data_IF_182362961761
#
_entry.id   IF_182362961761
#
_cell.length_a   1.000
_cell.length_b   1.000
_cell.length_c   1.000
_cell.angle_alpha   90.00
_cell.angle_beta   90.00
_cell.angle_gamma   90.00
#
_symmetry.space_group_name_H-M   'P 1'
#
loop_
_entity.id
_entity.type
_entity.pdbx_description
1 polymer ?
#
# COMPACT_ATOMS: atom_id res chain seq x y z
N UNK A 1 20.19 -9.90 -5.10
CA UNK A 1 18.60 -9.17 -4.58
C UNK A 1 18.37 -8.70 -5.25
N UNK A 2 16.86 -8.06 -4.32
CA UNK A 2 16.34 -7.45 -4.53
C UNK A 2 16.61 -5.69 -3.52
N UNK A 3 18.00 -5.83 -2.67
CA UNK A 3 18.39 -4.74 -1.89
C UNK A 3 19.71 -4.15 -2.74
N UNK A 4 20.16 -4.93 -3.58
CA UNK A 4 20.71 -4.22 -4.53
C UNK A 4 20.32 -3.36 -5.60
N UNK A 5 18.39 -4.30 -6.22
CA UNK A 5 18.39 -3.76 -7.21
C UNK A 5 17.65 -2.33 -6.39
N UNK A 6 17.22 -1.86 -4.91
CA UNK A 6 16.81 -0.98 -4.34
C UNK A 6 17.69 0.05 -4.80
N UNK A 7 19.04 -0.31 -4.22
CA UNK A 7 19.77 0.64 -4.33
C UNK A 7 19.97 0.92 -5.41
N UNK A 8 20.09 0.77 -6.40
CA UNK A 8 20.73 1.15 -8.39
C UNK A 8 19.31 1.95 -8.55
N UNK A 9 18.15 1.43 -8.25
CA UNK A 9 17.05 2.67 -7.91
C UNK A 9 17.09 3.81 -7.28
N UNK A 10 17.62 3.85 -6.39
CA UNK A 10 17.99 5.03 -5.45
C UNK A 10 18.81 6.11 -6.35
N UNK A 11 19.91 5.46 -7.47
CA UNK A 11 21.10 5.95 -7.69
C UNK A 11 20.40 6.70 -9.27
N UNK A 12 19.37 6.19 -9.82
CA UNK A 12 18.53 6.53 -10.88
C UNK A 12 18.22 8.19 -11.06
N UNK A 13 18.52 8.78 -12.05
CA UNK A 13 18.08 10.33 -12.03
C UNK A 13 17.28 10.26 -12.45
N UNK A 14 16.13 11.03 -11.73
CA UNK A 14 14.31 11.35 -12.06
C UNK A 14 13.65 10.65 -10.97
N UNK A 15 14.09 9.34 -10.06
CA UNK A 15 13.61 8.79 -9.37
C UNK A 15 14.12 8.97 -7.60
N UNK A 16 12.76 10.20 -7.42
CA UNK A 16 12.72 10.91 -6.07
C UNK A 16 12.36 10.17 -4.83
N UNK A 17 11.50 8.80 -5.22
CA UNK A 17 11.31 8.25 -3.79
C UNK A 17 10.94 6.74 -4.14
N UNK A 18 11.78 6.00 -3.25
CA UNK A 18 11.61 4.27 -3.45
C UNK A 18 11.21 4.04 -2.13
N UNK A 19 9.86 2.93 -2.45
CA UNK A 19 9.17 2.48 -1.03
C UNK A 19 8.93 1.41 -1.14
N UNK A 20 8.45 0.50 0.05
CA UNK A 20 8.51 -1.02 -0.10
C UNK A 20 7.77 -1.27 0.35
N UNK A 21 6.60 -1.80 -0.31
CA UNK A 21 5.27 -2.54 0.23
C UNK A 21 5.43 -4.34 0.77
N UNK A 22 5.38 -4.93 1.62
CA UNK A 22 5.57 -6.33 2.20
C UNK A 22 4.80 -6.42 3.36
N UNK A 23 4.52 -7.84 3.72
CA UNK A 23 4.24 -8.73 4.38
C UNK A 23 4.98 -8.47 6.03
N UNK A 24 6.26 -7.71 5.92
CA UNK A 24 7.05 -7.54 7.10
C UNK A 24 7.83 -8.92 7.26
N UNK A 25 7.45 -10.25 6.95
CA UNK A 25 7.99 -11.61 7.53
C UNK A 25 9.78 -11.63 7.28
N UNK A 26 9.80 -10.96 6.16
CA UNK A 26 11.40 -11.32 5.52
C UNK A 26 12.18 -10.21 6.10
N UNK A 27 11.60 -9.06 6.75
CA UNK A 27 12.40 -7.85 7.03
C UNK A 27 13.27 -8.23 8.46
N UNK A 28 14.00 -8.41 8.62
CA UNK A 28 14.94 -9.04 10.08
C UNK A 28 15.85 -7.68 9.99
N UNK A 29 16.22 -7.28 10.95
CA UNK A 29 16.71 -6.64 11.88
C UNK A 29 18.02 -6.34 10.60
N UNK A 30 18.33 -6.97 10.20
CA UNK A 30 20.07 -6.88 9.42
C UNK A 30 19.30 -6.54 8.07
N UNK A 31 18.26 -6.84 7.48
CA UNK A 31 17.67 -6.41 6.51
C UNK A 31 16.87 -4.95 6.46
N UNK A 32 16.62 -4.51 7.85
CA UNK A 32 15.92 -3.23 8.06
C UNK A 32 17.27 -1.88 8.24
N UNK A 33 18.67 -2.75 8.43
CA UNK A 33 19.45 -1.46 8.91
C UNK A 33 19.66 -1.21 7.12
N UNK A 34 20.24 -2.65 6.68
CA UNK A 34 20.48 -2.53 4.92
C UNK A 34 19.60 -1.45 3.84
N UNK A 35 18.17 -1.35 4.45
CA UNK A 35 17.31 -0.62 4.01
C UNK A 35 17.27 1.18 4.18
N UNK A 36 17.70 1.11 5.51
CA UNK A 36 18.41 2.25 6.06
C UNK A 36 19.43 2.38 5.38
N UNK A 37 20.64 2.15 5.64
CA UNK A 37 21.73 2.25 4.71
C UNK A 37 21.22 2.69 3.09
N UNK A 38 20.50 2.01 2.34
CA UNK A 38 20.03 2.77 1.07
C UNK A 38 19.44 3.59 1.01
N UNK A 39 18.74 4.36 2.09
CA UNK A 39 18.04 5.15 2.15
C UNK A 39 16.90 5.06 1.26
N UNK A 40 15.82 3.88 1.82
CA UNK A 40 14.30 3.95 1.12
C UNK A 40 13.85 4.85 2.27
N UNK A 41 13.09 5.32 1.17
CA UNK A 41 12.00 6.70 1.68
C UNK A 41 10.86 5.89 2.79
N UNK A 42 10.43 4.47 2.60
CA UNK A 42 9.31 4.11 3.36
C UNK A 42 9.27 2.76 2.88
N UNK A 43 8.38 2.25 4.11
CA UNK A 43 8.46 0.85 4.11
C UNK A 43 6.22 0.72 4.59
N UNK A 44 5.72 -0.33 3.74
CA UNK A 44 4.62 -0.15 3.91
C UNK A 44 4.25 -1.56 4.38
N UNK A 45 3.84 -1.77 5.66
CA UNK A 45 3.45 -3.51 6.00
C UNK A 45 2.31 -3.22 5.40
N UNK A 46 1.86 -4.57 5.38
CA UNK A 46 0.25 -4.92 5.32
C UNK A 46 0.09 -6.10 6.32
N UNK A 47 -0.79 -5.70 7.07
CA UNK A 47 -1.02 -5.80 8.54
C UNK A 47 -2.95 -5.49 8.68
N UNK A 48 -3.57 -6.36 8.62
CA UNK A 48 -5.20 -6.49 8.03
C UNK A 48 -5.49 -6.86 9.89
N UNK A 49 -5.15 -7.40 11.40
CA UNK A 49 -5.39 -7.66 12.08
C UNK A 49 -4.27 -7.95 13.16
N UNK A 50 -4.34 -7.77 14.64
CA UNK A 50 -3.53 -7.99 15.63
C UNK A 50 -3.68 -9.22 16.44
N UNK A 51 -4.94 -10.06 16.23
CA UNK A 51 -5.36 -11.28 16.84
C UNK A 51 -5.05 -12.35 15.59
N UNK A 52 -3.48 -13.03 16.32
CA UNK A 52 -2.84 -14.17 15.93
C UNK A 52 -4.10 -14.89 14.89
N UNK A 53 -5.07 -15.38 15.69
CA UNK A 53 -5.70 -16.76 14.90
C UNK A 53 -6.52 -15.98 13.75
N UNK A 54 -6.88 -15.67 13.96
CA UNK A 54 -7.42 -14.48 12.45
C UNK A 54 -6.17 -13.99 11.23
N UNK A 55 -5.25 -13.65 12.16
CA UNK A 55 -3.97 -13.23 11.23
C UNK A 55 -3.45 -14.53 10.70
N UNK A 56 -3.19 -15.99 10.99
CA UNK A 56 -3.04 -17.14 10.38
C UNK A 56 -4.35 -17.64 9.98
N UNK A 57 -5.29 -17.43 9.78
CA UNK A 57 -6.21 -17.30 8.85
C UNK A 57 -6.28 -16.86 8.02
N UNK A 58 -5.93 -15.35 7.74
CA UNK A 58 -5.88 -14.52 6.45
C UNK A 58 -4.36 -14.92 5.77
N UNK A 59 -3.44 -15.03 6.51
CA UNK A 59 -2.05 -14.87 6.16
C UNK A 59 -1.89 -16.71 5.74
N UNK A 60 -2.18 -17.64 6.11
CA UNK A 60 -2.29 -19.25 6.21
C UNK A 60 -0.74 -19.45 6.58
N UNK A 61 -0.16 -18.68 7.78
CA UNK A 61 0.82 -18.75 8.70
C UNK A 61 0.69 -18.26 9.75
N UNK A 62 1.09 -18.46 11.23
CA UNK A 62 0.91 -17.92 12.29
C UNK A 62 2.21 -17.32 12.80
N UNK A 63 2.45 -16.14 12.40
CA UNK A 63 3.86 -15.07 11.97
C UNK A 63 3.86 -14.20 12.37
N UNK A 64 2.55 -13.53 12.82
CA UNK A 64 2.09 -12.35 13.63
C UNK A 64 3.41 -11.56 14.41
N UNK A 65 3.96 -12.27 15.22
CA UNK A 65 4.80 -11.72 16.22
C UNK A 65 5.93 -11.75 15.33
N UNK A 66 6.54 -12.35 14.70
CA UNK A 66 7.40 -11.98 13.90
C UNK A 66 7.43 -10.97 12.96
N UNK A 67 6.39 -10.53 12.36
CA UNK A 67 6.07 -9.10 11.49
C UNK A 67 6.14 -8.11 13.02
N UNK A 68 5.65 -8.33 13.80
CA UNK A 68 4.98 -6.65 14.38
C UNK A 68 6.77 -6.96 15.07
N UNK A 69 7.34 -7.90 15.90
CA UNK A 69 9.02 -7.71 15.99
C UNK A 69 9.39 -7.15 14.72
N UNK A 70 9.26 -7.00 14.32
CA UNK A 70 10.52 -6.76 12.67
C UNK A 70 9.83 -5.05 12.37
N UNK A 71 8.94 -4.47 12.52
CA UNK A 71 7.80 -3.09 12.11
C UNK A 71 8.72 -2.69 13.37
N UNK A 72 8.58 -2.94 15.37
CA UNK A 72 9.26 -2.35 16.03
C UNK A 72 10.63 -2.22 15.59
N UNK A 73 11.14 -3.04 14.93
CA UNK A 73 12.55 -2.94 15.11
C UNK A 73 12.58 -1.45 13.83
N UNK A 74 12.13 -1.94 12.58
CA UNK A 74 12.09 -0.42 11.83
C UNK A 74 11.81 0.93 12.72
N UNK A 75 11.07 0.56 13.11
CA UNK A 75 10.32 1.63 13.82
C UNK A 75 11.87 2.28 15.06
N UNK A 76 12.33 1.72 15.68
CA UNK A 76 13.63 2.10 16.42
C UNK A 76 14.52 2.38 16.34
N UNK A 77 14.72 1.95 14.55
CA UNK A 77 15.95 2.68 13.95
C UNK A 77 15.81 3.71 12.72
N UNK A 78 14.27 4.42 13.52
CA UNK A 78 13.80 5.77 12.34
C UNK A 78 13.62 5.18 11.08
N UNK A 79 13.43 4.04 10.43
CA UNK A 79 12.61 4.03 8.98
C UNK A 79 11.35 4.51 9.05
N UNK A 80 11.02 5.24 8.15
CA UNK A 80 9.49 5.64 8.02
C UNK A 80 8.39 4.24 7.39
N UNK A 81 7.40 4.19 8.67
CA UNK A 81 7.03 2.87 8.68
C UNK A 81 5.49 3.57 8.30
N UNK A 82 4.88 2.59 7.66
CA UNK A 82 3.22 2.76 7.16
C UNK A 82 2.98 1.41 7.23
N UNK A 83 1.42 1.61 7.89
CA UNK A 83 0.80 0.23 8.14
C UNK A 83 -0.58 0.35 7.45
N UNK A 84 -0.68 -0.70 5.97
CA UNK A 84 -2.11 -0.70 5.50
C UNK A 84 -2.76 -2.39 6.05
N UNK A 85 -3.63 -1.51 6.38
CA UNK A 85 -5.18 -2.45 6.63
C UNK A 85 -5.92 -2.52 5.57
N UNK A 86 -6.45 -3.39 4.93
CA UNK A 86 -7.58 -3.30 4.27
C UNK A 86 -9.17 -3.37 5.27
N UNK A 87 -10.14 -2.70 4.92
CA UNK A 87 -11.09 -3.10 5.68
C UNK A 87 -12.12 -3.63 4.88
N UNK A 88 -12.36 -5.47 4.94
CA UNK A 88 -13.00 -5.83 4.46
C UNK A 88 -14.30 -6.31 5.48
N UNK A 89 -14.53 -7.70 4.96
CA UNK A 89 -15.96 -8.43 6.11
C UNK A 89 -15.79 -8.99 7.11
N UNK A 90 -14.16 -9.23 7.28
CA UNK A 90 -13.54 -10.21 8.15
C UNK A 90 -13.24 -8.79 8.97
N UNK A 91 -13.48 -7.74 8.95
CA UNK A 91 -12.77 -6.84 9.69
C UNK A 91 -13.42 -6.28 10.64
N UNK A 92 -13.53 -5.92 11.99
CA UNK A 92 -14.12 -5.81 13.07
C UNK A 92 -13.62 -4.59 13.83
N UNK A 93 -14.73 -4.19 14.82
CA UNK A 93 -14.54 -3.26 15.43
C UNK A 93 -13.06 -3.32 16.64
N UNK A 94 -13.01 -4.75 16.97
CA UNK A 94 -12.10 -4.90 17.96
C UNK A 94 -10.59 -4.91 17.02
N UNK A 95 -10.70 -5.02 15.94
CA UNK A 95 -9.69 -5.23 14.94
C UNK A 95 -8.79 -3.57 14.90
N UNK A 96 -9.92 -2.51 14.54
CA UNK A 96 -9.85 -1.20 14.49
C UNK A 96 -8.98 -0.54 15.98
N UNK A 97 -9.54 -1.08 17.19
CA UNK A 97 -9.26 -1.09 18.08
C UNK A 97 -7.90 -1.06 18.70
N UNK A 98 -7.60 -2.39 18.82
CA UNK A 98 -6.26 -3.02 18.75
C UNK A 98 -5.39 -2.25 17.98
N UNK A 99 -5.60 -2.07 16.84
CA UNK A 99 -4.58 -1.73 15.78
C UNK A 99 -4.26 0.04 15.90
N UNK A 100 -5.30 0.84 16.87
CA UNK A 100 -5.13 2.23 16.92
C UNK A 100 -4.37 1.98 18.62
N UNK A 101 -4.72 1.15 19.31
CA UNK A 101 -3.93 1.16 20.78
C UNK A 101 -2.17 0.56 20.42
N UNK A 102 -2.22 -0.37 19.64
CA UNK A 102 -0.82 -0.72 19.27
C UNK A 102 -0.02 0.47 18.58
N UNK A 103 -0.39 1.06 17.34
CA UNK A 103 0.30 2.29 16.82
C UNK A 103 0.16 3.42 17.41
N UNK A 104 -1.04 4.08 18.25
CA UNK A 104 -1.39 4.97 18.70
C UNK A 104 0.25 5.95 19.50
N UNK A 105 0.95 5.14 19.93
CA UNK A 105 2.47 5.45 20.62
C UNK A 105 3.45 5.93 19.79
N UNK A 106 2.99 5.11 18.36
CA UNK A 106 4.29 4.86 17.31
C UNK A 106 4.28 6.16 16.40
N UNK A 107 5.57 6.69 15.99
CA UNK A 107 6.00 7.57 14.59
C UNK A 107 5.34 6.88 13.62
N UNK A 108 4.53 6.18 13.38
CA UNK A 108 3.61 5.39 12.00
C UNK A 108 2.45 6.10 11.45
N UNK A 109 2.40 5.91 10.00
CA UNK A 109 1.01 5.94 9.55
C UNK A 109 0.22 4.77 9.45
N UNK A 110 -1.02 4.71 10.02
CA UNK A 110 -1.74 3.63 10.07
C UNK A 110 -2.78 4.07 9.07
N UNK A 111 -2.87 3.53 8.09
CA UNK A 111 -4.06 3.52 6.99
C UNK A 111 -4.97 2.77 6.20
N UNK A 112 -5.96 2.95 6.62
CA UNK A 112 -7.63 2.22 6.29
C UNK A 112 -7.64 2.05 4.93
N UNK A 113 -7.98 0.74 3.88
CA UNK A 113 -7.80 1.03 2.77
C UNK A 113 -9.24 0.12 2.57
N UNK A 114 -9.77 0.89 1.73
CA UNK A 114 -11.15 0.50 1.39
C UNK A 114 -10.79 -0.75 0.26
N UNK A 115 -11.65 -2.05 0.55
CA UNK A 115 -11.74 -3.69 -0.15
C UNK A 115 -12.41 -3.22 -1.82
N UNK A 116 -11.14 -2.95 -2.31
CA UNK A 116 -11.87 -3.25 -3.58
C UNK A 116 -12.14 -4.48 -4.17
N UNK A 117 -13.41 -4.29 -5.43
CA UNK A 117 -13.88 -5.63 -5.67
C UNK A 117 -13.17 -6.32 -6.80
N UNK A 118 -11.76 -6.75 -6.90
CA UNK A 118 -11.17 -7.23 -7.41
C UNK A 118 -11.27 -9.12 -6.81
N UNK A 119 -11.54 -9.71 -8.42
CA UNK A 119 -12.21 -10.92 -8.01
C UNK A 119 -12.57 -11.59 -7.77
N UNK A 120 -13.25 -12.57 -7.00
CA UNK A 120 -14.38 -12.60 -6.06
C UNK A 120 -15.23 -11.97 -5.13
N UNK A 121 -14.22 -10.82 -4.30
CA UNK A 121 -14.53 -9.64 -3.27
C UNK A 121 -15.84 -9.25 -3.53
N UNK A 122 -16.61 -9.62 -2.41
CA UNK A 122 -17.85 -8.74 -2.29
C UNK A 122 -18.07 -6.97 -2.21
N UNK A 123 -18.49 -6.45 -2.63
CA UNK A 123 -18.96 -4.98 -2.28
C UNK A 123 -19.60 -4.60 -0.60
N UNK A 124 -18.89 -4.62 -0.11
CA UNK A 124 -19.14 -4.40 1.33
C UNK A 124 -18.39 -3.45 1.75
N UNK A 125 -18.67 -2.19 1.65
CA UNK A 125 -17.70 -0.88 2.05
C UNK A 125 -17.73 -0.90 3.58
N UNK A 126 -17.24 -0.91 4.34
CA UNK A 126 -17.01 -0.69 5.67
C UNK A 126 -15.98 0.99 6.03
N UNK A 127 -15.06 1.25 5.02
CA UNK A 127 -14.41 2.55 5.24
C UNK A 127 -15.12 3.66 6.29
N UNK A 128 -16.62 3.81 5.76
CA UNK A 128 -16.97 5.06 6.46
C UNK A 128 -17.50 4.33 8.07
N UNK A 129 -17.86 3.24 8.42
CA UNK A 129 -17.96 2.81 9.79
C UNK A 129 -16.41 3.25 10.57
N UNK A 130 -15.59 2.98 9.75
CA UNK A 130 -14.03 3.28 10.46
C UNK A 130 -13.94 4.87 10.69
N UNK A 131 -14.18 5.53 9.90
CA UNK A 131 -14.52 7.36 9.27
C UNK A 131 -15.13 7.64 10.90
N UNK A 132 -16.47 7.11 10.81
CA UNK A 132 -17.50 7.75 11.40
C UNK A 132 -17.06 7.42 13.30
N UNK A 133 -16.41 6.12 13.76
CA UNK A 133 -15.67 5.67 14.92
C UNK A 133 -14.65 6.87 15.04
N UNK A 134 -13.57 6.86 14.28
CA UNK A 134 -12.97 8.19 14.09
C UNK A 134 -13.54 9.47 15.13
N UNK A 135 -14.45 9.70 14.10
CA UNK A 135 -15.50 11.26 14.26
C UNK A 135 -15.81 11.14 15.58
N UNK A 136 -16.13 10.22 15.80
CA UNK A 136 -17.27 9.86 17.22
C UNK A 136 -16.28 9.84 18.71
N UNK A 137 -15.05 9.25 18.54
CA UNK A 137 -14.56 9.25 19.44
C UNK A 137 -13.21 9.68 19.94
N UNK A 138 -12.70 10.85 18.84
CA UNK A 138 -11.44 11.54 18.90
C UNK A 138 -11.61 13.04 18.26
N UNK A 139 -10.64 13.66 19.00
CA UNK A 139 -10.44 14.94 18.69
C UNK A 139 -9.69 14.95 17.48
N UNK A 140 -10.35 15.36 16.32
CA UNK A 140 -9.39 14.88 14.86
C UNK A 140 -9.16 16.56 14.48
N UNK A 141 -8.11 16.31 13.89
CA UNK A 141 -7.39 17.68 12.69
C UNK A 141 -7.49 16.55 11.43
N UNK A 142 -7.74 17.51 10.58
CA UNK A 142 -7.43 17.65 9.00
C UNK A 142 -6.08 17.40 8.98
N UNK A 143 -5.30 16.50 8.05
CA UNK A 143 -3.66 17.11 7.46
C UNK A 143 -3.87 17.20 6.02
N UNK A 144 -3.85 18.12 5.78
CA UNK A 144 -3.93 19.00 4.13
C UNK A 144 -2.41 18.70 3.69
N UNK A 145 -1.69 18.65 3.96
CA UNK A 145 0.01 18.46 3.20
C UNK A 145 -0.05 16.98 3.28
N UNK A 146 0.23 16.75 1.79
CA UNK A 146 0.72 15.75 1.10
C UNK A 146 1.45 14.74 1.88
N UNK A 147 1.18 13.35 2.59
CA UNK A 147 2.57 12.89 3.10
C UNK A 147 2.40 11.37 2.65
N UNK A 148 2.99 12.17 1.26
CA UNK A 148 3.94 10.91 -0.14
C UNK A 148 3.54 10.87 -0.68
N UNK A 149 3.33 10.09 -2.33
CA UNK A 149 2.67 10.32 -3.34
C UNK A 149 1.76 9.40 -3.50
N UNK A 150 1.24 8.56 -2.46
CA UNK A 150 -0.49 7.86 -2.37
C UNK A 150 -1.98 8.83 -2.55
N UNK A 151 -2.72 8.22 -2.50
CA UNK A 151 -4.03 9.36 -2.51
C UNK A 151 -4.76 9.09 -1.17
N UNK A 152 -4.03 8.57 0.05
CA UNK A 152 -4.49 8.46 0.91
C UNK A 152 -4.76 9.83 1.87
N UNK A 153 -6.32 10.47 2.39
CA UNK A 153 -6.23 11.29 3.49
C UNK A 153 -5.67 11.31 4.61
N UNK A 154 -5.35 11.72 5.26
CA UNK A 154 -4.78 11.79 6.87
C UNK A 154 -5.79 13.20 7.72
N UNK A 155 -5.80 12.16 8.92
CA UNK A 155 -6.29 12.63 10.36
C UNK A 155 -5.07 12.75 11.28
N UNK A 156 -5.06 13.98 12.37
CA UNK A 156 -3.82 13.90 13.36
C UNK A 156 -5.02 13.90 14.68
N UNK A 157 -4.85 12.91 15.61
CA UNK A 157 -5.48 12.72 16.73
C UNK A 157 -4.69 13.55 17.88
N UNK A 158 -5.36 14.22 18.50
CA UNK A 158 -4.73 14.49 19.75
C UNK A 158 -3.96 13.86 21.11
N UNK A 159 -2.68 13.98 21.11
CA UNK A 159 -2.34 13.27 22.08
C UNK A 159 -1.78 11.52 21.39
N UNK A 160 -1.85 11.40 20.13
CA UNK A 160 -1.29 10.67 19.20
C UNK A 160 0.02 10.62 18.91
N UNK A 161 1.13 9.90 18.58
CA UNK A 161 2.18 10.06 17.75
C UNK A 161 1.69 9.49 16.31
N UNK A 162 0.81 8.57 16.28
CA UNK A 162 0.57 7.71 14.98
C UNK A 162 -0.35 8.84 13.90
N UNK A 163 -0.17 9.00 12.95
CA UNK A 163 -0.77 9.72 12.19
C UNK A 163 -2.22 8.53 11.37
N UNK A 164 -3.79 8.94 11.38
CA UNK A 164 -3.83 7.87 10.64
C UNK A 164 -4.49 7.98 9.25
N UNK A 165 -4.87 7.27 8.46
CA UNK A 165 -4.71 7.77 6.74
C UNK A 165 -6.54 6.87 6.41
N UNK A 166 -7.05 7.33 5.38
CA UNK A 166 -7.66 6.15 4.44
C UNK A 166 -7.29 7.01 3.02
N UNK A 167 -7.51 5.19 2.21
CA UNK A 167 -7.25 4.80 1.31
C UNK A 167 -9.01 4.64 0.38
N UNK A 168 -9.45 5.68 0.01
CA UNK A 168 -11.25 5.52 -0.83
C UNK A 168 -10.93 5.08 -2.45
N UNK A 169 -10.52 4.14 -2.97
CA UNK A 169 -10.76 3.54 -4.33
C UNK A 169 -11.93 3.85 -4.87
N UNK A 170 -13.00 3.78 -4.37
CA UNK A 170 -14.69 3.58 -4.70
C UNK A 170 -15.25 4.87 -4.62
N UNK A 171 -15.48 5.21 -3.53
CA UNK A 171 -16.34 6.15 -2.94
C UNK A 171 -15.59 7.94 -3.24
N UNK A 172 -14.39 7.54 -2.76
CA UNK A 172 -13.71 9.01 -3.21
C UNK A 172 -12.66 9.02 -4.34
N UNK A 173 -12.97 8.70 -5.59
CA UNK A 173 -12.70 8.13 -6.67
C UNK A 173 -11.15 9.01 -7.13
N UNK A 174 -9.67 8.99 -7.00
CA UNK A 174 -8.86 9.63 -7.07
C UNK A 174 -8.37 9.50 -8.58
N UNK A 175 -9.11 9.17 -9.57
CA UNK A 175 -8.65 8.57 -10.56
C UNK A 175 -7.91 10.30 -12.02
N UNK A 176 -8.44 11.03 -11.65
CA UNK A 176 -7.92 12.48 -12.08
C UNK A 176 -7.16 12.88 -11.54
N UNK A 177 -6.55 12.45 -10.47
CA UNK A 177 -4.99 12.49 -9.87
C UNK A 177 -3.87 11.38 -10.01
N UNK A 178 -4.65 10.75 -10.46
CA UNK A 178 -3.94 8.89 -10.71
C UNK A 178 -2.51 8.78 -11.81
N UNK A 179 -1.30 9.26 -11.56
CA UNK A 179 -0.30 9.10 -12.05
C UNK A 179 0.39 7.81 -12.34
N UNK A 180 -0.39 6.38 -11.75
CA UNK A 180 0.30 5.56 -11.25
C UNK A 180 0.19 4.56 -12.65
N UNK A 181 1.43 3.90 -12.52
CA UNK A 181 1.53 2.40 -13.86
C UNK A 181 2.06 1.28 -13.12
N UNK A 182 1.97 0.35 -12.50
CA UNK A 182 2.69 -0.83 -12.90
C UNK A 182 3.06 -2.17 -13.71
N UNK A 183 4.19 -2.29 -13.36
CA UNK A 183 4.75 -3.04 -13.94
C UNK A 183 5.04 -4.67 -13.06
N UNK A 184 4.64 -5.39 -14.04
CA UNK A 184 4.19 -7.07 -13.37
C UNK A 184 5.90 -7.75 -13.25
N UNK A 185 5.75 -8.94 -12.77
CA UNK A 185 6.97 -9.74 -12.49
C UNK A 185 7.68 -10.47 -13.83
N UNK A 186 6.19 -10.36 -14.75
CA UNK A 186 6.53 -11.13 -15.63
C UNK A 186 6.70 -9.58 -16.62
N UNK A 187 7.15 -8.80 -16.57
CA UNK A 187 7.19 -7.30 -17.48
C UNK A 187 5.82 -7.25 -18.41
N UNK A 188 4.85 -7.32 -17.83
CA UNK A 188 3.93 -6.67 -18.37
C UNK A 188 3.20 -5.01 -17.66
N UNK A 189 3.01 -3.86 -18.36
CA UNK A 189 2.64 -2.65 -17.98
C UNK A 189 1.51 -2.50 -17.86
N UNK A 190 0.97 -2.20 -16.76
CA UNK A 190 -0.45 -1.99 -16.52
C UNK A 190 -0.75 -0.60 -15.95
N UNK A 191 -1.25 0.20 -16.86
CA UNK A 191 -2.29 1.63 -16.79
C UNK A 191 -2.66 1.87 -15.04
N UNK A 192 -3.67 0.86 -15.02
CA UNK A 192 -4.57 0.86 -14.17
C UNK A 192 -4.92 -0.74 -13.37
N UNK A 193 -4.70 -0.77 -12.28
CA UNK A 193 -5.32 -1.84 -11.11
C UNK A 193 -6.45 -2.40 -11.82
N UNK A 194 -7.36 -2.22 -11.85
CA UNK A 194 -8.62 -2.59 -12.55
C UNK A 194 -8.63 -2.67 -13.58
N UNK A 195 -8.10 -2.22 -14.86
CA UNK A 195 -8.41 -2.68 -16.26
C UNK A 195 -7.33 -4.02 -16.29
N UNK A 196 -8.06 -5.27 -16.84
CA UNK A 196 -7.85 -5.76 -17.66
C UNK A 196 -5.94 -6.16 -18.27
N UNK A 197 -6.38 -5.07 -19.81
CA UNK A 197 -5.52 -4.86 -20.45
C UNK A 197 -3.71 -4.50 -19.72
N UNK A 198 -2.97 -5.47 -20.88
CA UNK A 198 -2.01 -4.99 -19.84
C UNK A 198 -0.82 -4.83 -21.61
N UNK A 199 0.64 -4.23 -21.27
CA UNK A 199 1.04 -4.21 -22.47
C UNK A 199 2.81 -4.72 -22.04
N UNK A 200 2.80 -5.81 -23.18
CA UNK A 200 3.92 -6.69 -22.80
C UNK A 200 5.47 -6.29 -22.83
N UNK A 201 6.05 -5.88 -22.14
CA UNK A 201 7.36 -5.20 -22.25
C UNK A 201 8.47 -5.71 -22.90
N UNK A 202 8.46 -7.62 -22.42
CA UNK A 202 9.28 -8.26 -22.72
C UNK A 202 10.20 -8.18 -24.27
N UNK A 203 9.31 -8.28 -25.24
CA UNK A 203 9.83 -8.02 -26.66
C UNK A 203 10.18 -6.75 -26.98
N UNK A 204 10.60 -5.89 -25.78
CA UNK A 204 11.39 -4.56 -25.95
C UNK A 204 12.77 -4.67 -25.65
N UNK A 205 13.07 -5.27 -24.87
CA UNK A 205 14.09 -5.40 -24.01
C UNK A 205 15.28 -5.16 -25.04
N UNK A 206 16.59 -4.54 -25.02
CA UNK A 206 17.54 -4.79 -25.82
C UNK A 206 17.19 -3.76 -26.64
N UNK A 207 16.19 -3.25 -27.13
CA UNK A 207 15.63 -1.83 -28.15
C UNK A 207 15.00 -0.47 -27.54
N UNK A 208 16.18 0.09 -26.35
CA UNK A 208 15.75 1.02 -25.60
C UNK A 208 14.87 2.31 -26.27
N UNK A 209 14.71 2.37 -27.77
CA UNK A 209 14.31 3.27 -28.64
C UNK A 209 12.93 3.12 -28.74
N UNK A 210 12.79 1.90 -28.93
CA UNK A 210 11.75 1.28 -29.32
C UNK A 210 10.75 0.79 -27.71
N UNK A 211 11.51 0.41 -26.55
CA UNK A 211 10.86 0.36 -25.82
C UNK A 211 10.60 1.56 -24.97
N UNK A 212 10.91 2.67 -25.02
CA UNK A 212 10.19 3.97 -24.44
C UNK A 212 9.49 4.14 -25.03
N UNK A 213 9.02 4.20 -26.75
CA UNK A 213 8.01 4.95 -27.62
C UNK A 213 6.61 3.84 -27.19
N UNK A 214 7.01 2.55 -27.39
CA UNK A 214 5.99 1.63 -27.15
C UNK A 214 5.24 2.07 -25.18
N UNK A 215 5.99 2.40 -24.53
CA UNK A 215 5.75 2.81 -22.79
C UNK A 215 4.97 4.25 -23.03
N UNK A 216 5.97 5.21 -23.91
CA UNK A 216 4.98 6.64 -23.73
C UNK A 216 3.54 6.70 -24.47
N UNK A 217 3.43 5.77 -25.57
CA UNK A 217 1.58 5.34 -26.23
C UNK A 217 0.81 4.76 -25.47
N UNK A 218 1.90 3.57 -24.85
CA UNK A 218 0.56 3.24 -23.53
C UNK A 218 0.62 4.17 -22.55
N UNK A 219 1.27 5.02 -21.79
CA UNK A 219 1.07 5.67 -20.45
C UNK A 219 -0.27 7.05 -21.38
N UNK A 220 -0.23 7.49 -22.13
CA UNK A 220 -0.66 8.23 -23.32
C UNK A 220 -2.24 7.46 -23.66
N UNK A 221 -2.13 6.31 -23.49
CA UNK A 221 -3.66 5.57 -23.51
C UNK A 221 -4.33 5.17 -22.09
N UNK A 222 -3.97 5.98 -21.06
CA UNK A 222 -4.01 5.15 -19.60
C UNK A 222 -5.52 6.35 -19.88
N UNK A 223 -6.53 5.20 -19.01
CA UNK A 223 -7.55 5.87 -19.25
C UNK A 223 -8.23 6.66 -17.99
N UNK A 224 -8.72 7.48 -18.01
CA UNK A 224 -9.44 8.53 -17.34
C UNK A 224 -9.98 8.26 -16.09
N UNK A 225 -10.78 7.21 -16.01
CA UNK A 225 -11.19 6.57 -14.89
C UNK A 225 -11.52 5.05 -14.75
N UNK A 226 -11.41 4.11 -13.48
CA UNK A 226 -11.89 2.79 -13.71
C UNK A 226 -13.49 2.67 -13.90
N UNK A 227 -14.02 1.44 -13.97
CA UNK A 227 -15.53 1.23 -13.82
C UNK A 227 -15.76 -0.11 -13.02
N UNK A 228 -15.21 -0.08 -11.51
CA UNK A 228 -15.74 -0.90 -11.14
C UNK A 228 -17.15 -1.52 -11.09
N UNK A 229 -18.23 -0.48 -11.26
CA UNK A 229 -19.65 -0.65 -11.31
C UNK A 229 -19.98 -1.75 -12.58
N UNK A 230 -18.76 -1.77 -13.83
CA UNK A 230 -19.83 -2.48 -14.99
C UNK A 230 -18.83 -3.90 -14.87
N UNK A 231 -17.81 -3.80 -14.74
CA UNK A 231 -17.14 -5.21 -15.28
C UNK A 231 -16.21 -5.49 -13.28
N UNK A 232 -16.51 -6.86 -13.42
CA UNK A 232 -15.62 -7.46 -12.67
C UNK A 232 -14.01 -7.43 -13.05
N UNK A 233 -13.00 -7.54 -12.49
CA UNK A 233 -11.84 -7.62 -12.81
C UNK A 233 -11.23 -9.06 -11.97
N UNK A 234 -10.97 -9.76 -13.38
CA UNK A 234 -10.37 -11.21 -12.97
C UNK A 234 -8.75 -11.18 -12.47
N UNK A 235 -8.55 -9.89 -11.89
CA UNK A 235 -6.90 -10.28 -11.65
C UNK A 235 -6.74 -10.41 -10.08
N UNK A 236 -6.27 -10.76 -9.52
CA UNK A 236 -5.20 -11.19 -8.25
C UNK A 236 -4.28 -10.52 -7.83
N UNK A 237 -4.70 -9.74 -6.65
CA UNK A 237 -4.06 -8.72 -6.12
C UNK A 237 -1.99 -9.33 -6.18
N UNK A 238 -1.82 -10.40 -5.85
CA UNK A 238 -0.61 -11.08 -5.55
C UNK A 238 0.17 -11.46 -7.02
N UNK A 239 -1.19 -10.99 -8.62
CA UNK A 239 -0.25 -10.74 -9.49
C UNK A 239 0.39 -9.31 -9.82
N UNK A 240 0.07 -8.76 -9.28
CA UNK A 240 0.63 -7.35 -9.75
C UNK A 240 1.36 -6.36 -9.38
N UNK A 241 1.86 -6.68 -7.88
CA UNK A 241 2.74 -6.61 -6.80
C UNK A 241 2.03 -5.41 -6.46
N UNK A 242 0.82 -6.19 -5.25
CA UNK A 242 0.18 -5.50 -4.36
C UNK A 242 0.10 -6.42 -3.26
#
# INVERSE_FOLDING_TARGET
>A
GYLSFLRQLKQLEGVRQVTLTTNGLLLDARTMDELKDIGIDGINFSIDTLDSKKYAAICGQDTLDTVLKNLLYGVSVGLNIKINTVVGPLFTQSDLESLIDFCGNLPVSLRFIELMPLGSNKRENRIEEVQSYFASHYNIEEITERLGNGPAHYIRIKNMKCVIGFIEALHHKFCHECNRVRLSSTGSLKLCLFHKNSIALKPYIGNEIKLEEVMRDAIYMKPEQHHFEDEQSGTVMNQIGG
#
